data_IF_133011741899
#
_entry.id   IF_133011741899
#
_cell.length_a   1.000
_cell.length_b   1.000
_cell.length_c   1.000
_cell.angle_alpha   90.00
_cell.angle_beta   90.00
_cell.angle_gamma   90.00
#
_symmetry.space_group_name_H-M   'P 1'
#
loop_
_entity.id
_entity.type
_entity.pdbx_description
1 polymer ?
#
# COMPACT_ATOMS: atom_id res chain seq x y z
N UNK A 1 3.00 16.03 -22.64
CA UNK A 1 3.83 16.24 -21.56
C UNK A 1 4.82 15.59 -21.12
N UNK A 2 6.38 15.96 -21.19
CA UNK A 2 7.62 15.14 -20.73
C UNK A 2 7.18 15.14 -19.11
N UNK A 3 7.12 13.57 -18.40
CA UNK A 3 7.36 13.35 -16.88
C UNK A 3 7.96 13.82 -16.45
N UNK A 4 8.68 14.56 -15.41
CA UNK A 4 9.55 14.58 -14.54
C UNK A 4 9.31 14.13 -12.99
N UNK A 5 10.20 14.50 -12.54
CA UNK A 5 9.99 14.72 -11.01
C UNK A 5 9.53 16.15 -10.87
N UNK A 6 9.83 17.02 -11.06
CA UNK A 6 8.95 18.49 -11.21
C UNK A 6 7.47 18.31 -11.18
N UNK A 7 6.92 17.59 -12.39
CA UNK A 7 5.18 17.17 -12.52
C UNK A 7 5.00 16.87 -11.65
N UNK A 8 5.56 15.10 -11.14
CA UNK A 8 5.17 14.71 -10.37
C UNK A 8 4.87 15.37 -9.06
N UNK A 9 5.77 15.72 -8.77
CA UNK A 9 5.79 16.63 -7.39
C UNK A 9 4.84 17.96 -7.21
N UNK A 10 4.28 18.50 -8.71
CA UNK A 10 3.00 19.24 -8.36
C UNK A 10 1.91 19.19 -8.90
N UNK A 11 1.72 18.00 -9.54
CA UNK A 11 0.69 16.89 -9.07
C UNK A 11 0.27 16.34 -7.82
N UNK A 12 1.25 15.80 -7.05
CA UNK A 12 0.95 15.41 -5.86
C UNK A 12 1.02 16.42 -4.30
N UNK A 13 1.05 17.86 -4.81
CA UNK A 13 1.07 18.64 -4.05
C UNK A 13 -0.41 19.47 -3.86
N UNK A 14 -1.10 18.68 -5.56
CA UNK A 14 -2.13 19.77 -6.03
C UNK A 14 -3.24 18.61 -4.85
N UNK A 15 -3.02 17.22 -5.25
CA UNK A 15 -3.92 16.24 -4.30
C UNK A 15 -3.95 16.72 -2.86
N UNK A 16 -2.74 16.70 -2.40
CA UNK A 16 -2.82 17.06 -0.52
C UNK A 16 -3.14 18.18 -0.59
N UNK A 17 -3.43 19.03 -0.96
CA UNK A 17 -4.03 20.56 -0.66
C UNK A 17 -5.64 19.84 -1.01
N UNK A 18 -5.95 19.36 -1.74
CA UNK A 18 -7.06 18.62 -1.88
C UNK A 18 -7.45 18.11 -0.82
N UNK A 19 -6.89 17.10 -0.11
CA UNK A 19 -7.21 16.13 0.92
C UNK A 19 -7.17 16.90 2.14
N UNK A 20 -5.97 18.11 2.26
CA UNK A 20 -6.39 18.76 3.43
C UNK A 20 -7.22 20.13 3.78
N UNK A 21 -7.68 20.46 2.38
CA UNK A 21 -9.31 21.04 2.44
C UNK A 21 -10.72 20.31 2.81
N UNK A 22 -10.63 19.21 2.41
CA UNK A 22 -11.79 18.21 3.08
C UNK A 22 -11.81 18.14 4.90
N UNK A 23 -10.08 18.67 5.05
CA UNK A 23 -10.65 17.93 7.07
C UNK A 23 -11.69 19.46 7.18
N UNK A 24 -11.92 18.55 8.57
CA UNK A 24 -12.20 19.64 10.02
C UNK A 24 -11.50 19.90 10.73
N UNK A 25 -11.60 20.85 12.07
CA UNK A 25 -10.60 21.29 12.84
C UNK A 25 -9.86 20.38 13.51
N UNK A 26 -10.45 19.42 13.65
CA UNK A 26 -10.27 18.00 14.03
C UNK A 26 -9.42 16.95 13.75
N UNK A 27 -9.32 17.52 12.25
CA UNK A 27 -8.69 16.63 11.56
C UNK A 27 -9.27 15.29 10.58
N UNK A 28 -10.60 15.04 11.14
CA UNK A 28 -11.81 14.14 10.54
C UNK A 28 -12.00 14.71 9.09
N UNK A 29 -12.31 13.83 7.62
CA UNK A 29 -12.80 14.42 6.64
C UNK A 29 -14.44 14.02 6.75
N UNK A 30 -14.94 14.87 5.93
CA UNK A 30 -16.55 14.50 5.26
C UNK A 30 -17.33 14.04 5.33
N UNK A 31 -18.10 13.28 5.74
CA UNK A 31 -18.55 11.83 5.54
C UNK A 31 -19.86 12.06 4.46
N UNK A 32 -20.02 13.07 3.94
CA UNK A 32 -20.84 13.49 3.09
C UNK A 32 -20.56 15.04 1.93
N UNK A 33 -21.32 14.75 0.80
CA UNK A 33 -21.29 15.84 -0.30
C UNK A 33 -21.68 16.69 0.01
N UNK A 34 -22.89 16.76 0.81
CA UNK A 34 -24.18 17.61 1.06
C UNK A 34 -24.17 17.96 2.84
N UNK A 35 -24.47 19.32 3.06
CA UNK A 35 -24.37 19.34 4.66
C UNK A 35 -25.63 19.48 4.85
N UNK A 36 -26.19 19.01 5.84
CA UNK A 36 -27.63 19.30 6.95
C UNK A 36 -27.81 20.69 6.59
N UNK A 37 -29.46 20.66 7.31
CA UNK A 37 -29.93 21.76 7.21
C UNK A 37 -29.10 22.95 8.03
N UNK A 38 -28.79 23.08 8.43
CA UNK A 38 -27.50 23.68 9.75
C UNK A 38 -26.44 24.21 8.80
N UNK A 39 -26.02 23.13 7.51
CA UNK A 39 -24.88 23.75 7.05
C UNK A 39 -23.57 22.65 7.15
N UNK A 40 -24.12 21.64 8.20
CA UNK A 40 -22.87 20.55 8.60
C UNK A 40 -22.90 19.60 8.09
N UNK A 41 -21.57 19.60 7.56
CA UNK A 41 -21.32 18.17 7.31
C UNK A 41 -21.00 17.24 8.28
N UNK A 42 -21.53 15.88 8.14
CA UNK A 42 -21.63 14.95 8.40
C UNK A 42 -19.34 14.18 8.32
N UNK A 43 -18.96 13.95 9.83
CA UNK A 43 -17.61 13.13 9.37
C UNK A 43 -17.66 11.99 9.32
N UNK A 44 -16.86 11.28 8.55
CA UNK A 44 -16.32 10.00 7.95
C UNK A 44 -16.44 9.18 9.12
N UNK A 45 -16.80 7.97 9.63
CA UNK A 45 -16.80 7.40 10.78
C UNK A 45 -16.15 5.60 10.22
N UNK A 46 -15.02 5.66 9.18
CA UNK A 46 -14.38 5.03 8.07
C UNK A 46 -13.21 5.05 7.99
N UNK A 47 -12.02 4.47 8.69
CA UNK A 47 -10.60 4.00 8.92
C UNK A 47 -10.13 3.95 7.29
N UNK A 48 -10.62 3.71 6.31
CA UNK A 48 -10.55 3.59 5.46
C UNK A 48 -10.00 4.68 4.74
N UNK A 49 -10.66 6.17 4.59
CA UNK A 49 -10.42 7.15 4.17
C UNK A 49 -9.29 8.22 4.58
N UNK A 50 -8.84 7.43 6.15
CA UNK A 50 -7.24 8.15 6.89
C UNK A 50 -5.77 7.16 6.56
N UNK A 51 -5.90 5.73 6.30
CA UNK A 51 -4.74 5.43 6.81
C UNK A 51 -3.31 5.29 5.88
N UNK A 52 -4.04 5.75 4.41
CA UNK A 52 -3.13 6.41 3.66
C UNK A 52 -2.76 7.85 3.41
N UNK A 53 -3.95 8.96 3.83
CA UNK A 53 -3.90 9.99 3.55
C UNK A 53 -2.90 10.86 4.88
N UNK A 54 -3.00 10.23 5.84
CA UNK A 54 -1.64 10.72 6.55
C UNK A 54 -0.29 10.91 6.67
N UNK A 55 0.22 9.83 5.39
CA UNK A 55 1.48 9.71 4.35
C UNK A 55 1.70 10.35 4.03
N UNK A 56 0.47 10.64 2.75
CA UNK A 56 0.30 11.05 1.65
C UNK A 56 0.43 12.41 1.86
N UNK A 57 -0.17 13.18 3.16
CA UNK A 57 -0.67 14.56 3.51
C UNK A 57 1.40 15.02 4.27
N UNK A 58 1.79 14.15 4.93
CA UNK A 58 2.96 14.32 5.52
C UNK A 58 4.13 14.52 4.17
N UNK A 59 4.29 13.71 3.27
CA UNK A 59 5.25 13.85 2.16
C UNK A 59 5.21 14.27 1.44
N UNK A 60 4.19 15.01 1.34
CA UNK A 60 3.52 16.08 0.16
C UNK A 60 3.54 17.79 1.11
N UNK A 61 4.22 17.69 2.36
CA UNK A 61 4.41 18.64 2.85
C UNK A 61 3.12 19.64 3.67
N UNK A 62 2.07 18.65 4.01
CA UNK A 62 0.91 18.84 4.72
C UNK A 62 0.91 18.48 6.02
N UNK A 63 1.79 19.16 6.74
CA UNK A 63 2.60 18.82 8.23
C UNK A 63 1.17 18.47 9.17
N UNK A 64 0.93 19.97 9.22
CA UNK A 64 -0.27 20.11 10.55
C UNK A 64 -1.47 19.65 9.93
N UNK A 65 -1.65 18.96 8.75
CA UNK A 65 -3.09 18.56 8.43
C UNK A 65 -2.80 16.66 8.54
N UNK A 66 -1.45 16.69 8.42
CA UNK A 66 -1.14 14.91 8.48
C UNK A 66 -1.31 14.61 10.10
N UNK A 67 -0.86 15.97 10.93
CA UNK A 67 -0.52 15.67 12.44
C UNK A 67 -2.15 15.95 12.94
N UNK A 68 -3.11 16.68 12.55
CA UNK A 68 -4.34 16.46 13.36
C UNK A 68 -4.84 15.59 12.47
N UNK A 69 -5.39 14.83 11.60
CA UNK A 69 -5.44 13.60 11.16
C UNK A 69 -4.58 12.05 12.01
N UNK A 70 -3.58 12.11 12.45
CA UNK A 70 -2.73 11.37 13.08
C UNK A 70 -3.17 11.18 14.19
N UNK A 71 -3.73 12.33 15.22
CA UNK A 71 -4.29 12.31 16.42
C UNK A 71 -5.41 11.93 16.43
N UNK A 72 -6.38 12.55 15.68
CA UNK A 72 -7.73 12.02 15.07
C UNK A 72 -7.91 10.10 15.09
N UNK A 73 -7.27 10.22 14.57
CA UNK A 73 -7.09 8.17 14.26
C UNK A 73 -6.44 7.60 15.80
N UNK A 74 -5.34 8.04 15.95
CA UNK A 74 -4.85 7.59 17.30
C UNK A 74 -6.18 7.44 18.79
N UNK A 75 -6.82 9.12 18.62
CA UNK A 75 -8.06 8.96 19.98
C UNK A 75 -9.11 7.83 19.07
N UNK A 76 -9.52 7.93 18.36
CA UNK A 76 -10.94 7.29 17.74
C UNK A 76 -10.53 6.00 17.54
N UNK A 77 -9.63 5.31 16.85
CA UNK A 77 -9.17 4.14 16.36
C UNK A 77 -8.43 2.94 16.54
N UNK A 78 -7.13 3.38 17.62
CA UNK A 78 -6.36 2.74 18.21
C UNK A 78 -6.75 2.20 19.67
N UNK A 79 -6.32 1.18 19.42
CA UNK A 79 -6.64 -0.05 20.85
C UNK A 79 -5.47 -0.32 21.29
N UNK A 80 -5.87 -0.58 22.50
CA UNK A 80 -4.49 -0.52 23.91
C UNK A 80 -3.22 -1.34 23.37
N UNK A 81 -3.89 -2.57 22.57
CA UNK A 81 -2.57 -3.64 21.91
C UNK A 81 -1.52 -2.88 20.42
N UNK A 82 -2.12 -1.47 20.62
CA UNK A 82 -1.38 -0.77 18.91
C UNK A 82 -2.29 -1.44 17.64
N UNK A 83 -2.89 -2.50 17.39
CA UNK A 83 -3.95 -2.49 16.56
C UNK A 83 -5.31 -1.23 16.48
N UNK A 84 -5.16 -0.83 14.82
CA UNK A 84 -6.24 0.36 14.68
C UNK A 84 -7.24 -0.09 13.74
N UNK A 85 -8.74 0.29 13.93
CA UNK A 85 -9.75 -0.46 13.37
C UNK A 85 -10.60 0.29 13.84
N UNK A 86 -11.94 0.37 13.12
CA UNK A 86 -12.76 1.19 13.28
C UNK A 86 -13.83 0.51 14.58
N UNK A 87 -14.09 -0.86 14.21
CA UNK A 87 -14.45 -1.23 15.54
C UNK A 87 -14.44 -3.23 15.24
N UNK A 88 -15.31 -3.76 16.38
CA UNK A 88 -14.90 -5.39 15.77
C UNK A 88 -15.51 -6.37 14.94
N UNK A 89 -16.77 -5.57 14.54
CA UNK A 89 -17.56 -6.16 13.02
C UNK A 89 -16.36 -5.61 12.01
N UNK A 90 -15.89 -4.90 11.79
CA UNK A 90 -15.00 -4.34 10.60
C UNK A 90 -13.75 -5.08 10.84
N UNK A 91 -12.99 -5.25 12.13
CA UNK A 91 -11.85 -6.29 12.16
C UNK A 91 -12.64 -7.55 11.90
N UNK A 92 -13.51 -8.36 12.24
CA UNK A 92 -14.01 -9.37 12.46
C UNK A 92 -14.49 -9.91 10.53
N UNK A 93 -15.50 -8.88 9.82
CA UNK A 93 -15.70 -9.15 8.63
C UNK A 93 -14.55 -8.48 7.70
N UNK A 94 -13.87 -7.71 7.32
CA UNK A 94 -12.73 -6.95 7.06
C UNK A 94 -13.53 -6.43 6.04
N UNK A 95 -13.26 -5.52 6.19
CA UNK A 95 -13.75 -4.28 4.84
C UNK A 95 -13.11 -4.45 3.78
N UNK A 96 -12.20 -5.46 3.62
CA UNK A 96 -11.85 -6.58 2.40
C UNK A 96 -11.72 -8.25 2.43
N UNK A 97 -12.47 -8.45 3.05
CA UNK A 97 -13.14 -9.88 3.05
C UNK A 97 -11.74 -10.44 3.88
N UNK A 98 -12.20 -11.55 3.92
CA UNK A 98 -11.82 -12.94 4.79
C UNK A 98 -10.27 -13.15 4.24
N UNK A 99 -9.82 -12.63 2.64
CA UNK A 99 -8.70 -13.20 2.55
C UNK A 99 -7.73 -11.96 2.62
N UNK A 100 -8.15 -10.55 3.03
CA UNK A 100 -6.58 -9.45 2.62
C UNK A 100 -6.41 -9.14 4.06
N UNK A 101 -5.60 -8.83 3.79
CA UNK A 101 -4.07 -8.52 5.31
C UNK A 101 -4.95 -8.03 6.24
N UNK A 102 -5.31 -7.72 7.12
CA UNK A 102 -5.91 -6.64 7.81
C UNK A 102 -4.94 -5.96 8.81
N UNK A 103 -3.62 -6.38 8.58
CA UNK A 103 -2.65 -5.09 8.76
C UNK A 103 -2.68 -4.09 7.69
N UNK A 104 -2.90 -4.20 6.89
CA UNK A 104 -2.75 -3.43 5.75
C UNK A 104 -2.87 -1.43 6.11
N UNK A 105 -3.68 -1.16 7.02
CA UNK A 105 -3.96 0.03 7.43
C UNK A 105 -2.87 0.55 8.68
N UNK A 106 -2.49 -0.84 9.57
CA UNK A 106 -1.39 -0.42 10.36
C UNK A 106 -0.08 -0.30 9.96
N UNK A 107 0.50 -1.22 8.87
CA UNK A 107 1.66 -0.67 7.96
C UNK A 107 1.80 0.85 7.59
N UNK A 108 0.53 1.12 7.08
CA UNK A 108 0.21 2.16 6.24
C UNK A 108 0.53 3.73 7.68
N UNK A 109 -0.33 3.35 8.75
CA UNK A 109 0.40 4.35 9.49
C UNK A 109 1.44 4.37 10.53
N UNK A 110 2.06 3.22 10.64
CA UNK A 110 3.03 3.06 10.88
C UNK A 110 4.39 3.44 9.73
N UNK A 111 3.91 3.62 8.89
CA UNK A 111 4.82 4.17 7.28
C UNK A 111 4.93 5.69 8.08
N UNK A 112 3.79 6.50 8.24
CA UNK A 112 3.46 7.55 8.52
C UNK A 112 3.77 7.95 9.46
N UNK A 113 4.25 7.33 10.58
CA UNK A 113 4.68 7.61 12.25
C UNK A 113 5.91 7.55 11.73
N UNK A 114 6.36 6.99 11.14
CA UNK A 114 8.03 6.71 10.63
C UNK A 114 8.32 8.21 9.95
N UNK A 115 7.57 8.99 8.67
CA UNK A 115 7.73 9.79 8.24
C UNK A 115 7.30 11.19 8.82
N UNK A 116 6.88 10.75 10.11
CA UNK A 116 6.48 12.31 11.00
C UNK A 116 7.49 12.39 12.20
N UNK A 117 8.56 11.22 12.37
CA UNK A 117 9.05 11.11 13.52
C UNK A 117 8.65 10.62 14.42
N UNK A 118 7.58 10.37 14.76
CA UNK A 118 6.43 9.70 16.07
C UNK A 118 6.71 8.39 16.45
N UNK A 119 8.22 8.61 16.33
CA UNK A 119 8.78 6.93 16.57
C UNK A 119 8.42 6.18 18.17
N UNK A 120 7.72 6.54 18.88
CA UNK A 120 6.78 5.81 20.15
C UNK A 120 5.95 5.11 19.59
N UNK A 121 4.69 5.99 18.23
CA UNK A 121 3.50 5.51 18.14
C UNK A 121 3.95 4.67 17.06
N UNK A 122 5.11 4.84 16.17
CA UNK A 122 5.13 3.82 15.25
C UNK A 122 5.44 2.53 15.64
N UNK A 123 6.17 2.24 16.61
CA UNK A 123 6.65 1.28 17.76
C UNK A 123 5.53 0.44 18.18
N UNK A 124 4.76 1.33 18.35
CA UNK A 124 3.77 0.06 19.19
C UNK A 124 2.75 -0.34 18.20
N UNK A 125 2.57 0.02 16.69
CA UNK A 125 2.41 0.42 15.77
C UNK A 125 2.34 -1.40 15.68
N UNK A 126 4.19 -0.83 15.44
CA UNK A 126 4.86 -2.15 14.58
C UNK A 126 5.31 -3.68 15.92
N UNK A 127 4.83 -3.06 16.78
CA UNK A 127 5.21 -4.06 17.94
C UNK A 127 3.98 -5.30 18.14
N UNK A 128 2.39 -4.44 17.38
CA UNK A 128 1.18 -5.02 17.63
C UNK A 128 1.36 -5.99 16.06
N UNK A 129 2.18 -5.72 14.91
CA UNK A 129 2.38 -6.80 13.77
C UNK A 129 2.73 -7.13 14.00
N UNK A 130 3.95 -7.60 15.15
CA UNK A 130 4.68 -8.34 15.26
C UNK A 130 4.42 -9.34 16.02
N UNK A 131 3.29 -9.09 16.51
CA UNK A 131 2.29 -10.42 17.21
C UNK A 131 1.86 -11.10 16.18
N UNK A 132 1.48 -10.71 15.07
CA UNK A 132 1.12 -11.16 13.85
C UNK A 132 1.68 -12.26 13.40
N UNK A 133 3.41 -12.03 13.33
CA UNK A 133 4.57 -13.08 12.53
C UNK A 133 4.43 -14.65 12.83
N UNK A 134 4.78 -15.34 12.50
CA UNK A 134 4.96 -17.15 12.12
C UNK A 134 6.58 -16.50 12.54
N UNK A 135 6.71 -17.23 13.98
CA UNK A 135 8.30 -17.06 14.39
C UNK A 135 9.27 -18.10 13.43
N UNK A 136 8.88 -19.34 13.12
CA UNK A 136 9.52 -19.80 12.25
C UNK A 136 9.94 -19.61 10.90
N UNK A 137 8.75 -19.01 10.17
CA UNK A 137 9.34 -19.07 9.22
C UNK A 137 9.42 -17.59 8.37
N UNK A 138 9.09 -16.66 9.29
CA UNK A 138 9.39 -14.91 9.49
C UNK A 138 8.22 -14.48 8.44
N UNK A 139 7.09 -15.17 8.37
CA UNK A 139 5.89 -14.51 7.35
C UNK A 139 4.89 -13.99 8.67
N UNK A 140 4.08 -13.69 8.19
CA UNK A 140 3.03 -12.49 8.78
C UNK A 140 1.70 -13.26 8.08
N UNK A 141 0.75 -13.63 9.54
CA UNK A 141 -0.62 -13.85 9.30
C UNK A 141 -1.52 -12.93 8.53
N UNK A 142 -2.36 -13.61 7.98
CA UNK A 142 -3.22 -12.63 6.89
C UNK A 142 -4.33 -11.57 7.97
N UNK A 143 -4.38 -12.79 8.63
CA UNK A 143 -5.78 -11.96 9.54
C UNK A 143 -5.65 -11.82 11.21
N UNK A 144 -6.13 -10.93 12.10
CA UNK A 144 -5.35 -10.83 13.72
C UNK A 144 -5.83 -11.98 14.10
N UNK A 145 -7.26 -12.87 13.86
CA UNK A 145 -8.00 -13.77 14.95
C UNK A 145 -7.73 -15.21 14.17
N UNK A 146 -7.47 -16.27 14.82
CA UNK A 146 -7.82 -17.33 14.46
C UNK A 146 -8.95 -18.13 13.76
N UNK A 147 -9.27 -18.93 12.91
CA UNK A 147 -8.56 -19.72 12.72
C UNK A 147 -7.38 -19.50 11.62
N UNK A 148 -7.56 -18.52 10.99
CA UNK A 148 -6.07 -17.83 9.96
C UNK A 148 -4.90 -18.85 10.56
N UNK A 149 -4.29 -19.81 9.93
CA UNK A 149 -3.08 -20.24 9.62
C UNK A 149 -2.74 -19.43 8.45
N UNK A 150 -2.99 -18.24 7.61
CA UNK A 150 -3.06 -18.37 6.53
C UNK A 150 -2.02 -17.21 6.31
N UNK A 151 -0.78 -17.74 5.77
CA UNK A 151 0.47 -16.65 5.68
C UNK A 151 0.11 -16.08 4.64
N UNK A 152 0.81 -14.17 4.36
CA UNK A 152 0.24 -13.36 3.23
C UNK A 152 1.09 -13.21 2.55
N UNK A 153 1.59 -12.90 1.52
CA UNK A 153 2.76 -12.11 0.37
C UNK A 153 2.83 -10.67 0.97
N UNK A 154 1.30 -10.13 0.84
CA UNK A 154 1.67 -8.79 1.55
C UNK A 154 1.53 -8.11 2.82
N UNK A 155 0.84 -9.11 3.72
CA UNK A 155 0.62 -9.12 5.14
C UNK A 155 2.48 -8.58 5.48
N UNK A 156 3.19 -10.25 5.14
CA UNK A 156 4.92 -10.43 5.62
C UNK A 156 5.72 -9.00 4.72
N UNK A 157 5.27 -8.62 3.47
CA UNK A 157 5.83 -7.43 3.15
C UNK A 157 5.68 -6.31 3.99
N UNK A 158 4.58 -5.80 4.01
CA UNK A 158 4.00 -4.75 5.29
C UNK A 158 4.81 -4.83 6.20
N UNK A 159 4.77 -6.08 6.94
CA UNK A 159 4.81 -6.29 8.35
C UNK A 159 6.68 -5.88 7.94
N UNK A 160 7.63 -5.99 7.05
CA UNK A 160 8.91 -6.22 6.71
C UNK A 160 9.10 -4.83 6.80
N UNK A 161 8.16 -3.65 6.12
CA UNK A 161 8.38 -2.41 6.13
C UNK A 161 8.52 -1.97 6.90
N UNK A 162 7.55 -2.44 8.25
CA UNK A 162 7.26 -1.51 9.56
C UNK A 162 8.41 -2.32 10.23
N UNK A 163 8.87 -3.32 10.21
CA UNK A 163 9.83 -3.91 11.24
C UNK A 163 11.01 -2.99 10.77
N UNK A 164 11.41 -2.74 9.32
CA UNK A 164 12.80 -2.15 8.89
C UNK A 164 12.62 -0.10 9.31
N UNK A 165 11.32 -0.07 8.97
CA UNK A 165 11.75 1.57 9.38
C UNK A 165 11.58 1.75 10.98
N UNK A 166 11.33 1.17 12.12
CA UNK A 166 11.18 0.90 13.39
C UNK A 166 12.28 0.50 14.19
N UNK A 167 13.66 -0.24 13.43
CA UNK A 167 14.57 -0.89 14.06
C UNK A 167 14.61 -2.25 14.89
N UNK A 168 13.99 -2.90 13.54
CA UNK A 168 13.71 -4.34 13.99
C UNK A 168 13.87 -5.08 12.13
N UNK A 169 15.47 -4.87 12.02
CA UNK A 169 15.83 -5.03 10.61
C UNK A 169 16.17 -6.49 10.45
N UNK A 170 16.31 -6.98 11.67
CA UNK A 170 16.82 -8.37 11.37
C UNK A 170 15.46 -9.44 11.46
N UNK A 171 14.45 -8.77 11.92
CA UNK A 171 12.94 -9.61 11.54
C UNK A 171 12.73 -9.33 10.08
N UNK A 172 12.88 -7.84 9.85
CA UNK A 172 12.17 -7.24 8.40
C UNK A 172 13.56 -8.64 7.56
N UNK A 173 14.25 -8.83 6.99
CA UNK A 173 15.59 -9.53 6.63
C UNK A 173 14.90 -11.12 6.58
N UNK A 174 14.69 -11.71 7.73
CA UNK A 174 14.26 -12.84 8.26
C UNK A 174 12.60 -13.11 7.25
N UNK A 175 11.87 -11.64 7.59
CA UNK A 175 10.08 -11.88 6.50
C UNK A 175 10.81 -11.73 4.93
N UNK A 176 11.81 -11.13 4.18
CA UNK A 176 12.05 -11.30 3.39
C UNK A 176 12.91 -12.27 2.83
N UNK A 177 13.15 -13.41 3.73
CA UNK A 177 13.81 -13.97 3.09
C UNK A 177 12.61 -15.45 2.91
N UNK A 178 11.54 -15.25 3.82
CA UNK A 178 10.49 -15.66 3.73
C UNK A 178 9.42 -15.68 2.33
N UNK A 179 9.89 -14.46 1.69
CA UNK A 179 9.08 -13.72 0.55
C UNK A 179 9.65 -14.37 -0.50
N UNK A 180 11.15 -14.57 -0.29
CA UNK A 180 12.05 -15.27 -1.59
C UNK A 180 11.67 -16.41 -2.01
N UNK A 181 11.85 -17.21 -0.80
CA UNK A 181 10.79 -18.62 -0.76
C UNK A 181 9.63 -19.09 -1.15
N UNK A 182 8.78 -18.08 -0.82
CA UNK A 182 7.30 -18.19 -1.26
C UNK A 182 7.36 -17.77 -2.26
N UNK A 183 8.24 -16.69 -3.35
CA UNK A 183 8.47 -16.49 -4.79
C UNK A 183 8.96 -18.29 -5.75
N UNK A 184 9.76 -18.38 -4.80
CA UNK A 184 10.84 -19.53 -5.48
C UNK A 184 10.02 -20.92 -5.54
N UNK A 185 8.40 -20.66 -4.73
CA UNK A 185 8.03 -21.83 -4.55
C UNK A 185 6.81 -22.35 -5.31
N UNK A 186 7.00 -20.96 -6.41
CA UNK A 186 5.37 -20.61 -7.62
C UNK A 186 5.62 -21.65 -8.96
N UNK A 187 5.03 -22.40 -8.96
CA UNK A 187 4.64 -23.40 -9.70
C UNK A 187 4.38 -23.32 -11.15
N UNK A 188 3.47 -22.44 -11.07
CA UNK A 188 2.29 -22.28 -12.10
C UNK A 188 2.71 -21.12 -13.14
N UNK A 189 3.46 -20.97 -14.02
CA UNK A 189 4.04 -19.56 -14.88
C UNK A 189 3.13 -18.74 -15.33
N UNK A 190 1.50 -19.18 -15.05
CA UNK A 190 0.39 -18.17 -15.04
C UNK A 190 -0.29 -17.43 -14.51
N UNK A 191 0.04 -17.98 -12.78
CA UNK A 191 -0.35 -17.72 -11.97
C UNK A 191 0.40 -17.16 -10.74
N UNK A 192 0.75 -16.11 -9.91
CA UNK A 192 1.04 -15.73 -9.12
C UNK A 192 0.87 -15.65 -7.41
N UNK A 193 0.68 -17.18 -6.85
CA UNK A 193 -0.06 -17.15 -5.56
C UNK A 193 0.53 -16.33 -4.59
N UNK A 194 -0.41 -15.59 -3.48
CA UNK A 194 0.01 -15.05 -2.53
C UNK A 194 -0.50 -15.75 -1.04
N UNK A 195 -0.88 -16.80 -1.21
CA UNK A 195 -0.76 -17.25 0.27
C UNK A 195 -0.02 -18.62 0.53
N UNK A 196 0.53 -18.91 2.30
CA UNK A 196 0.88 -20.13 2.53
C UNK A 196 0.35 -20.46 3.57
N UNK A 197 0.80 -21.76 3.78
CA UNK A 197 0.33 -22.58 4.86
C UNK A 197 1.46 -23.21 5.68
N UNK A 198 1.73 -23.28 7.05
CA UNK A 198 3.01 -24.24 7.72
C UNK A 198 3.04 -25.38 7.08
N UNK A 199 1.74 -26.13 6.87
CA UNK A 199 1.28 -27.13 6.30
C UNK A 199 1.66 -27.61 5.01
N UNK A 200 1.17 -26.77 4.25
CA UNK A 200 0.92 -27.40 3.07
C UNK A 200 1.82 -26.41 1.85
N UNK A 201 2.64 -25.32 2.95
CA UNK A 201 2.76 -24.47 1.65
C UNK A 201 2.80 -23.84 0.92
N UNK A 202 2.62 -23.47 -0.57
CA UNK A 202 1.99 -22.40 -1.25
C UNK A 202 0.25 -23.01 -1.52
N UNK A 203 -0.72 -22.11 -1.25
CA UNK A 203 -1.91 -22.26 -1.49
C UNK A 203 -2.16 -22.13 -3.22
N UNK A 204 -2.57 -23.45 -3.48
CA UNK A 204 -2.67 -23.20 -4.86
C UNK A 204 -4.39 -23.72 -5.13
N UNK A 205 -5.00 -24.11 -4.29
CA UNK A 205 -6.27 -25.03 -4.09
C UNK A 205 -6.95 -24.24 -3.65
N UNK A 206 -8.52 -23.41 -4.02
CA UNK A 206 -8.68 -22.47 -3.85
C UNK A 206 -10.39 -22.67 -3.91
N UNK A 207 -10.57 -24.21 -3.52
CA UNK A 207 -11.78 -24.49 -3.69
C UNK A 207 -12.54 -24.29 -2.09
N UNK A 208 -12.40 -24.19 -1.06
CA UNK A 208 -12.70 -23.42 0.00
C UNK A 208 -12.85 -22.26 0.16
N UNK A 209 -12.34 -21.26 -0.63
CA UNK A 209 -12.20 -19.83 -1.24
C UNK A 209 -13.47 -19.37 -1.97
N UNK A 210 -14.14 -18.43 -1.18
CA UNK A 210 -15.44 -17.69 -2.01
C UNK A 210 -14.83 -17.17 -3.09
N UNK A 211 -14.65 -17.24 -4.90
CA UNK A 211 -14.54 -16.98 -6.02
C UNK A 211 -14.21 -15.24 -5.87
N UNK A 212 -15.42 -14.61 -5.20
CA UNK A 212 -14.94 -13.15 -5.13
C UNK A 212 -13.62 -12.66 -4.51
N UNK A 213 -13.11 -13.54 -3.88
CA UNK A 213 -11.93 -13.42 -3.05
C UNK A 213 -10.72 -13.75 -3.58
N UNK A 214 -10.71 -14.56 -4.54
CA UNK A 214 -9.79 -15.04 -5.19
C UNK A 214 -8.95 -13.78 -6.42
N UNK A 215 -9.51 -12.73 -6.43
CA UNK A 215 -8.71 -11.41 -6.79
C UNK A 215 -7.68 -11.20 -5.83
N UNK A 216 -7.44 -11.92 -4.85
CA UNK A 216 -6.41 -11.60 -4.10
C UNK A 216 -5.75 -12.78 -3.32
N UNK A 217 -5.55 -13.45 -3.64
CA UNK A 217 -5.27 -15.37 -4.03
C UNK A 217 -3.96 -15.27 -4.95
N UNK A 218 -4.11 -15.01 -5.90
CA UNK A 218 -3.28 -14.94 -6.91
C UNK A 218 -3.65 -13.89 -8.04
N UNK A 219 -2.30 -13.80 -8.76
CA UNK A 219 -2.52 -12.65 -10.08
C UNK A 219 -2.34 -13.57 -11.20
N UNK A 220 -3.57 -13.37 -12.24
CA UNK A 220 -3.25 -14.19 -13.34
C UNK A 220 -2.43 -13.43 -14.74
N UNK A 221 -1.63 -13.90 -15.10
CA UNK A 221 -0.98 -13.39 -16.04
C UNK A 221 -1.70 -13.02 -16.92
N UNK A 222 -2.76 -13.33 -17.97
CA UNK A 222 -3.73 -12.87 -18.57
C UNK A 222 -4.60 -11.99 -18.66
N UNK A 223 -4.87 -11.98 -17.48
CA UNK A 223 -6.31 -11.08 -17.15
C UNK A 223 -5.95 -9.39 -16.78
N UNK A 224 -6.70 -8.74 -17.18
CA UNK A 224 -6.22 -7.73 -16.65
C UNK A 224 -7.16 -7.35 -15.37
N UNK A 225 -6.86 -5.64 -14.89
CA UNK A 225 -7.56 -5.61 -13.60
C UNK A 225 -7.63 -5.67 -12.20
N UNK A 226 -6.48 -6.48 -12.25
CA UNK A 226 -6.29 -7.36 -10.93
C UNK A 226 -5.46 -6.94 -9.48
N UNK A 227 -5.41 -7.48 -8.61
CA UNK A 227 -4.48 -6.83 -7.29
C UNK A 227 -3.21 -6.50 -7.21
N UNK A 228 -2.65 -6.14 -8.38
CA UNK A 228 -0.84 -6.28 -8.79
C UNK A 228 -0.39 -5.91 -7.22
N UNK A 229 -0.74 -4.88 -6.52
CA UNK A 229 -0.01 -4.17 -5.39
C UNK A 229 0.25 -5.07 -4.89
N UNK A 230 -0.32 -6.79 -4.73
CA UNK A 230 -0.09 -7.75 -3.67
C UNK A 230 1.19 -8.20 -3.89
N UNK A 231 1.86 -8.61 -5.21
CA UNK A 231 2.96 -8.49 -5.44
C UNK A 231 4.33 -7.57 -5.69
N UNK A 232 3.74 -6.20 -5.71
CA UNK A 232 4.36 -4.73 -5.84
C UNK A 232 5.11 -4.44 -4.33
N UNK A 233 4.19 -4.92 -2.99
CA UNK A 233 4.37 -4.65 -2.14
C UNK A 233 6.27 -5.70 -1.80
N UNK A 234 5.68 -6.73 -1.90
CA UNK A 234 6.95 -8.05 -1.58
C UNK A 234 8.38 -7.44 -2.63
N UNK A 235 8.29 -6.98 -4.13
CA UNK A 235 9.23 -6.06 -4.54
C UNK A 235 9.93 -5.23 -4.11
N UNK A 236 8.52 -4.03 -3.65
CA UNK A 236 9.65 -2.67 -2.94
C UNK A 236 10.32 -3.25 -1.83
N UNK A 237 9.94 -4.34 -0.74
CA UNK A 237 10.48 -4.39 0.05
C UNK A 237 12.24 -5.24 0.41
N UNK A 238 11.82 -5.72 -0.84
CA UNK A 238 13.45 -6.89 -1.18
C UNK A 238 13.98 -6.10 -1.44
N UNK A 239 13.96 -4.66 -2.65
CA UNK A 239 14.68 -3.73 -2.96
C UNK A 239 15.10 -3.07 -1.76
N UNK A 240 14.41 -2.49 -1.07
CA UNK A 240 14.50 -1.86 0.17
C UNK A 240 15.87 -2.91 1.34
N UNK A 241 15.65 -4.00 1.31
CA UNK A 241 16.48 -4.92 2.12
C UNK A 241 17.58 -5.18 1.15
N UNK A 242 17.88 -5.36 0.10
CA UNK A 242 19.11 -5.25 -0.91
C UNK A 242 19.60 -3.97 -0.15
N UNK A 243 19.26 -2.64 -0.47
CA UNK A 243 19.84 -1.55 -0.20
C UNK A 243 20.29 -1.45 1.56
N UNK A 244 19.74 -2.15 2.36
CA UNK A 244 19.96 -2.11 3.49
C UNK A 244 21.18 -3.24 3.82
N UNK A 245 21.06 -4.25 3.23
CA UNK A 245 22.17 -5.27 3.64
C UNK A 245 23.47 -5.62 2.99
N UNK A 246 23.05 -5.22 1.35
CA UNK A 246 24.04 -4.73 0.10
C UNK A 246 23.84 -7.07 -0.10
N UNK A 247 22.80 -7.52 0.11
CA UNK A 247 22.79 -8.65 -0.45
C UNK A 247 21.86 -8.73 -1.72
N UNK A 248 22.44 -9.44 -2.88
CA UNK A 248 22.30 -9.66 -4.02
C UNK A 248 20.67 -10.15 -4.46
N UNK A 249 21.08 -11.25 -3.70
CA UNK A 249 19.72 -12.21 -3.64
C UNK A 249 18.62 -11.52 -3.39
N UNK A 250 18.77 -10.71 -2.69
CA UNK A 250 17.23 -9.65 -2.49
C UNK A 250 17.02 -8.64 -3.85
N UNK A 251 17.66 -8.07 -4.50
CA UNK A 251 17.89 -7.44 -5.72
C UNK A 251 17.32 -8.63 -7.01
N UNK A 252 17.36 -9.46 -6.97
CA UNK A 252 17.70 -10.51 -8.15
C UNK A 252 16.09 -11.03 -7.64
N UNK A 253 15.96 -11.31 -6.55
CA UNK A 253 14.35 -11.69 -6.27
C UNK A 253 12.99 -10.34 -6.84
N UNK A 254 13.56 -9.49 -6.27
CA UNK A 254 12.85 -7.85 -6.95
C UNK A 254 12.83 -7.77 -8.81
N UNK A 255 13.60 -7.84 -9.11
CA UNK A 255 14.44 -7.80 -10.89
C UNK A 255 12.92 -8.90 -11.17
N UNK A 256 13.17 -10.68 -10.42
CA UNK A 256 12.01 -11.49 -10.73
C UNK A 256 10.83 -11.83 -10.88
N UNK A 257 10.30 -10.72 -9.86
CA UNK A 257 8.74 -10.44 -9.63
C UNK A 257 8.96 -9.22 -10.25
N UNK A 258 9.57 -8.41 -10.80
CA UNK A 258 9.53 -7.20 -11.43
C UNK A 258 9.34 -8.22 -13.45
N UNK A 259 9.98 -9.04 -13.39
CA UNK A 259 9.92 -9.58 -15.25
C UNK A 259 9.14 -10.80 -15.50
N UNK A 260 8.31 -10.99 -13.95
CA UNK A 260 6.97 -11.48 -13.90
C UNK A 260 5.65 -10.61 -14.32
N UNK A 261 5.43 -9.48 -13.06
CA UNK A 261 4.74 -8.45 -13.92
C UNK A 261 4.36 -7.81 -15.03
N UNK A 262 6.00 -7.70 -15.05
CA UNK A 262 6.60 -7.18 -16.52
C UNK A 262 5.62 -7.73 -18.28
N UNK A 263 5.73 -9.12 -18.08
CA UNK A 263 5.13 -10.58 -18.97
C UNK A 263 3.80 -10.78 -18.71
N UNK A 264 2.80 -9.94 -17.50
CA UNK A 264 1.94 -9.97 -17.68
C UNK A 264 0.90 -9.14 -18.71
N UNK A 265 -0.64 -9.04 -18.17
CA UNK A 265 -1.12 -7.93 -18.81
C UNK A 265 -0.72 -6.69 -18.25
N UNK A 266 -0.44 -5.63 -19.44
CA UNK A 266 -0.35 -4.54 -19.35
C UNK A 266 -0.95 -3.50 -18.23
N UNK A 267 -1.78 -3.80 -17.76
CA UNK A 267 -2.70 -3.17 -16.34
C UNK A 267 -1.59 -3.02 -15.31
N UNK A 268 -0.61 -4.15 -15.48
CA UNK A 268 0.21 -4.36 -13.77
C UNK A 268 1.31 -2.88 -14.02
N UNK A 269 1.22 -2.23 -14.79
CA UNK A 269 1.80 -0.75 -14.64
C UNK A 269 1.37 0.42 -15.30
N UNK A 270 -0.04 0.45 -15.56
CA UNK A 270 -1.21 1.05 -16.37
C UNK A 270 -2.39 0.82 -15.55
N UNK A 271 -2.22 0.79 -13.97
CA UNK A 271 -3.73 0.44 -13.14
C UNK A 271 -3.60 1.37 -12.18
N UNK A 272 -5.39 1.18 -11.87
CA UNK A 272 -5.12 2.00 -10.02
C UNK A 272 -5.17 1.44 -9.19
N UNK A 273 -4.12 -0.14 -9.52
CA UNK A 273 -3.78 -1.02 -8.52
C UNK A 273 -2.30 -0.80 -8.63
N UNK A 274 -1.36 -0.64 -9.40
CA UNK A 274 -0.25 -0.89 -9.90
C UNK A 274 0.60 0.36 -9.33
N UNK A 275 0.10 1.07 -8.46
CA UNK A 275 0.96 2.38 -8.18
C UNK A 275 2.41 1.82 -7.30
N UNK A 276 2.17 0.49 -6.52
CA UNK A 276 3.28 -0.15 -5.68
C UNK A 276 4.41 -0.77 -6.88
N UNK A 277 3.68 -1.31 -7.83
CA UNK A 277 4.74 -1.72 -8.87
C UNK A 277 5.71 -0.86 -10.16
N UNK A 278 4.81 0.71 -10.28
CA UNK A 278 5.43 1.69 -10.72
C UNK A 278 6.65 2.38 -9.84
N UNK A 279 6.41 2.15 -8.41
CA UNK A 279 7.37 2.70 -7.68
C UNK A 279 8.06 2.09 -7.41
N UNK A 280 7.72 0.84 -7.59
CA UNK A 280 8.94 -0.27 -7.32
C UNK A 280 10.32 -0.35 -8.78
N UNK A 281 9.55 -0.27 -10.01
CA UNK A 281 9.97 0.62 -11.32
C UNK A 281 10.90 1.45 -11.08
N UNK A 282 11.08 2.50 -10.44
CA UNK A 282 11.37 3.74 -10.58
C UNK A 282 12.95 3.11 -9.26
N UNK A 283 12.42 2.53 -7.65
CA UNK A 283 13.67 1.86 -7.46
C UNK A 283 14.47 1.02 -8.36
N UNK A 284 14.21 0.53 -8.84
CA UNK A 284 14.82 -0.46 -9.83
C UNK A 284 15.68 0.09 -10.62
N UNK A 285 15.28 1.00 -11.69
CA UNK A 285 15.79 2.03 -12.25
C UNK A 285 16.96 2.64 -11.57
N UNK A 286 16.99 3.32 -9.90
CA UNK A 286 17.57 4.29 -9.50
C UNK A 286 19.01 3.05 -9.28
N UNK A 287 18.65 2.06 -8.67
CA UNK A 287 19.90 1.16 -8.29
C UNK A 287 20.82 0.82 -9.86
N UNK A 288 19.86 0.37 -10.72
CA UNK A 288 20.59 -0.71 -12.48
C UNK A 288 20.61 0.38 -12.94
N UNK A 289 19.99 1.76 -13.41
CA UNK A 289 20.08 2.29 -14.45
C UNK A 289 19.56 1.70 -15.98
N UNK A 290 18.66 0.43 -16.02
CA UNK A 290 18.37 0.41 -16.75
C UNK A 290 16.75 0.87 -17.50
N UNK A 291 16.89 1.21 -18.30
CA UNK A 291 15.66 2.56 -19.16
C UNK A 291 14.01 1.71 -19.10
N UNK A 292 13.98 0.14 -18.98
CA UNK A 292 12.97 -1.02 -19.25
C UNK A 292 12.24 -0.63 -17.58
N UNK A 293 12.84 0.22 -17.08
CA UNK A 293 12.27 0.00 -15.27
C UNK A 293 11.51 1.63 -15.45
N UNK A 294 12.66 2.39 -15.68
CA UNK A 294 11.86 3.92 -16.44
C UNK A 294 10.70 4.17 -17.00
N UNK A 295 10.63 3.25 -18.17
CA UNK A 295 9.64 3.10 -19.11
C UNK A 295 8.46 2.93 -18.32
N UNK A 296 8.59 1.74 -17.12
CA UNK A 296 7.15 1.04 -17.05
C UNK A 296 7.13 2.19 -15.77
N UNK A 297 7.88 2.37 -14.66
CA UNK A 297 7.36 3.76 -13.87
C UNK A 297 6.67 4.96 -14.88
N UNK A 298 6.93 5.37 -16.07
CA UNK A 298 6.75 6.54 -16.34
C UNK A 298 5.20 6.36 -16.82
N UNK A 299 5.26 4.93 -17.26
CA UNK A 299 3.65 4.31 -17.97
C UNK A 299 2.37 4.10 -16.74
N UNK A 300 3.07 3.94 -15.74
CA UNK A 300 2.02 4.15 -14.63
C UNK A 300 1.99 5.53 -13.58
N UNK A 301 2.86 6.28 -14.15
CA UNK A 301 2.99 7.88 -13.34
C UNK A 301 1.73 8.70 -14.31
N UNK A 302 1.83 8.40 -15.75
CA UNK A 302 1.21 8.78 -16.65
C UNK A 302 -0.54 8.67 -16.50
N UNK A 303 -0.55 7.28 -16.38
CA UNK A 303 -1.94 6.65 -16.09
C UNK A 303 -2.45 7.77 -15.12
N UNK A 304 -1.62 7.50 -13.45
CA UNK A 304 -1.71 8.11 -12.34
C UNK A 304 -2.23 9.61 -12.76
N UNK A 305 -1.77 10.30 -13.47
CA UNK A 305 -1.95 11.74 -13.73
C UNK A 305 -2.84 12.02 -14.87
N UNK A 306 -3.42 11.57 -15.70
CA UNK A 306 -4.78 11.08 -16.08
C UNK A 306 -5.82 11.08 -15.10
N UNK A 307 -5.84 10.56 -14.44
CA UNK A 307 -6.89 10.06 -13.14
C UNK A 307 -7.00 11.69 -12.27
N UNK A 308 -6.15 12.89 -12.00
CA UNK A 308 -6.35 13.92 -11.11
C UNK A 308 -7.25 15.02 -12.26
N UNK A 309 -8.34 15.42 -11.52
CA UNK A 309 -8.63 16.17 -11.88
C UNK A 309 -8.60 17.64 -11.53
N UNK A 310 -9.08 18.66 -12.15
CA UNK A 310 -8.81 20.28 -11.85
C UNK A 310 -8.40 20.15 -10.23
N UNK A 311 -9.38 20.04 -9.97
CA UNK A 311 -9.29 20.23 -8.47
C UNK A 311 -8.46 19.89 -7.46
N UNK A 312 -7.61 18.52 -7.86
CA UNK A 312 -6.39 17.86 -7.09
C UNK A 312 -6.69 16.55 -6.92
N UNK A 313 -8.43 16.20 -6.74
CA UNK A 313 -8.75 14.92 -6.01
C UNK A 313 -8.76 13.76 -7.26
N UNK A 314 -8.82 12.40 -7.35
CA UNK A 314 -8.19 11.21 -8.03
C UNK A 314 -9.58 10.64 -8.35
N UNK A 315 -9.64 10.03 -9.89
CA UNK A 315 -11.07 9.52 -10.17
C UNK A 315 -10.57 8.06 -10.03
N UNK A 316 -11.26 7.09 -8.97
CA UNK A 316 -11.40 5.76 -8.87
C UNK A 316 -11.44 5.14 -9.71
N UNK A 317 -11.37 4.01 -10.07
CA UNK A 317 -11.90 2.65 -11.21
C UNK A 317 -13.65 3.00 -11.22
N UNK A 318 -13.84 3.07 -12.59
CA UNK A 318 -15.13 3.27 -12.72
C UNK A 318 -16.17 4.49 -12.67
N UNK A 319 -15.40 5.29 -12.63
CA UNK A 319 -16.08 6.28 -11.65
C UNK A 319 -15.82 7.59 -13.02
N UNK A 320 -16.60 8.63 -13.24
CA UNK A 320 -17.00 9.41 -14.30
C UNK A 320 -16.63 11.05 -13.62
N UNK A 321 -16.92 11.19 -12.53
CA UNK A 321 -16.94 12.53 -12.10
C UNK A 321 -17.05 12.03 -10.41
N UNK A 322 -17.37 13.55 -9.71
CA UNK A 322 -17.10 13.58 -8.32
C UNK A 322 -18.27 12.98 -7.43
N UNK A 323 -20.08 13.38 -8.70
CA UNK A 323 -21.01 12.74 -7.77
C UNK A 323 -21.02 11.16 -7.72
N UNK A 324 -20.21 10.57 -8.90
CA UNK A 324 -20.34 9.25 -9.23
C UNK A 324 -19.44 8.73 -8.05
N UNK A 325 -18.48 9.57 -8.21
CA UNK A 325 -17.53 8.89 -6.60
C UNK A 325 -17.88 9.03 -5.73
N UNK A 326 -18.29 7.55 -4.34
CA UNK A 326 -18.00 7.58 -3.10
C UNK A 326 -16.87 8.30 -2.37
N UNK A 327 -17.25 8.94 -1.65
CA UNK A 327 -16.30 10.42 -0.68
C UNK A 327 -14.93 9.17 -0.08
N UNK A 328 -15.36 8.06 0.31
CA UNK A 328 -14.84 7.14 1.14
C UNK A 328 -13.38 6.65 -0.38
N UNK A 329 -14.18 6.22 -1.65
CA UNK A 329 -13.36 5.81 -2.68
C UNK A 329 -12.48 7.07 -3.12
N UNK A 330 -12.68 8.77 -3.26
CA UNK A 330 -11.95 9.38 -3.34
C UNK A 330 -10.87 9.61 -2.39
N UNK A 331 -10.74 9.37 -1.31
CA UNK A 331 -10.18 10.10 -0.49
C UNK A 331 -8.94 9.13 -0.70
N UNK A 332 -9.64 7.41 -0.54
CA UNK A 332 -8.22 6.22 -0.78
C UNK A 332 -7.27 6.74 -2.02
N UNK A 333 -8.24 6.78 -2.97
CA UNK A 333 -7.38 6.83 -4.20
C UNK A 333 -6.41 8.14 -4.37
N UNK A 334 -7.07 9.26 -4.06
CA UNK A 334 -5.98 10.68 -3.96
C UNK A 334 -5.00 10.32 -2.94
N UNK A 335 -5.35 9.91 -1.77
CA UNK A 335 -3.93 9.46 -0.85
C UNK A 335 -3.17 8.36 -1.70
N UNK A 336 -3.74 7.31 -2.27
CA UNK A 336 -2.94 6.10 -2.55
C UNK A 336 -2.03 7.07 -3.92
N UNK A 337 -2.18 7.60 -4.65
CA UNK A 337 -1.86 8.13 -5.95
C UNK A 337 -0.96 9.44 -5.44
N UNK A 338 -1.46 10.46 -4.22
CA UNK A 338 -0.34 10.90 -3.90
C UNK A 338 1.05 10.58 -3.49
N UNK A 339 0.60 9.26 -2.85
CA UNK A 339 1.41 8.76 -2.32
C UNK A 339 2.70 8.52 -3.95
N UNK A 340 2.32 7.71 -4.43
CA UNK A 340 3.32 6.99 -5.33
C UNK A 340 3.89 8.30 -6.58
N UNK A 341 3.08 9.27 -6.50
CA UNK A 341 3.61 10.43 -7.24
C UNK A 341 4.71 10.90 -6.64
N UNK A 342 4.70 11.37 -5.36
CA UNK A 342 5.75 11.79 -4.28
C UNK A 342 7.15 11.00 -4.59
N UNK A 343 6.32 9.37 -3.94
CA UNK A 343 7.41 8.17 -4.02
C UNK A 343 8.53 8.36 -5.04
N UNK A 344 7.62 8.52 -6.54
CA UNK A 344 8.54 7.99 -8.16
C UNK A 344 8.75 8.97 -7.76
N UNK A 345 8.77 10.58 -7.78
CA UNK A 345 9.38 11.91 -7.90
C UNK A 345 10.68 11.74 -7.29
N UNK A 346 10.79 11.27 -6.03
CA UNK A 346 11.97 11.42 -5.23
C UNK A 346 13.13 10.29 -5.64
N UNK A 347 12.78 9.15 -6.56
CA UNK A 347 13.08 8.34 -7.12
C UNK A 347 13.88 9.07 -8.56
N UNK A 348 13.38 9.62 -9.18
CA UNK A 348 13.20 10.09 -10.63
C UNK A 348 14.35 11.24 -10.47
N UNK A 349 14.17 12.34 -9.16
CA UNK A 349 15.02 13.59 -8.97
C UNK A 349 16.35 13.29 -7.92
N UNK A 350 16.45 11.68 -7.28
CA UNK A 350 18.07 11.38 -7.30
C UNK A 350 18.41 10.59 -8.41
N UNK A 351 18.14 10.47 -9.71
CA UNK A 351 18.61 10.27 -11.06
C UNK A 351 18.52 11.86 -11.93
N UNK A 352 18.54 12.71 -11.51
CA UNK A 352 18.29 14.17 -11.89
C UNK A 352 17.58 14.11 -13.41
N UNK A 353 15.98 13.44 -13.25
CA UNK A 353 15.34 13.58 -13.98
C UNK A 353 13.96 14.39 -13.81
#
# INVERSE_FOLDING_TARGET
MKISSTVLLEAAHRSARWLASQQNPLGNYRGTTVPDENGIYSDTDDIGCYYKSIYSLRVAGQDAAAARMMRHVVDRYMHENGDIYTNEQSRSSGSYGPVFCQMYQNAWLARAAAAMRWYGLGRKITEFMISLREPESGGFYAHVKPPSKIIDSCATAVGALACLQHQQPALAVESVDFLLKMFEAQKDPDKLYTRWTKQDGLVTDLTDIEEKSYKYCYIDRKAGKQAYWIWGWPMNIMIATYEYTADEKYLLGAIAIWEWLASAHEDAFCFTTAGKDGWGSAMLYRVSGEDRYLEKNLSQMEFILSRQQPAGWMLGPGSKDFASQPLRTTYDFTADFTSWLIDSSMELAYMGL
#
